data_IF_439418846328
#
_entry.id   IF_439418846328
#
_cell.length_a   1.000
_cell.length_b   1.000
_cell.length_c   1.000
_cell.angle_alpha   90.00
_cell.angle_beta   90.00
_cell.angle_gamma   90.00
#
_symmetry.space_group_name_H-M   'P 1'
#
loop_
_entity.id
_entity.type
_entity.pdbx_description
1 polymer ?
#
# COMPACT_ATOMS: atom_id res chain seq x y z
N UNK A 1 16.22 43.43 8.33
CA UNK A 1 16.09 42.39 6.89
C UNK A 1 17.61 40.98 7.15
N UNK A 2 17.24 39.75 7.59
CA UNK A 2 18.04 39.08 8.07
C UNK A 2 18.03 37.71 6.56
N UNK A 3 19.38 38.01 6.27
CA UNK A 3 19.85 37.02 5.32
C UNK A 3 20.00 36.03 5.69
N UNK A 4 18.86 34.97 4.97
CA UNK A 4 19.04 33.57 4.73
C UNK A 4 20.48 32.87 3.83
N UNK A 5 21.02 31.76 4.62
CA UNK A 5 21.86 30.84 3.97
C UNK A 5 21.59 29.74 3.26
N UNK A 6 21.26 29.71 2.03
CA UNK A 6 21.38 28.42 1.40
C UNK A 6 22.21 27.49 1.67
N UNK A 7 22.03 25.92 2.37
CA UNK A 7 22.83 25.29 1.68
C UNK A 7 22.37 24.26 0.83
N UNK A 8 23.12 23.81 0.08
CA UNK A 8 23.58 23.09 -0.74
C UNK A 8 24.14 21.56 -0.39
N UNK A 9 23.16 20.46 -1.10
CA UNK A 9 23.97 18.84 -0.56
C UNK A 9 24.38 18.36 -1.82
N UNK A 10 25.79 18.08 -1.16
CA UNK A 10 26.66 18.02 -2.13
C UNK A 10 26.26 16.09 -2.49
N UNK A 11 26.09 16.18 -4.27
CA UNK A 11 26.42 15.20 -5.13
C UNK A 11 27.10 13.85 -4.42
N UNK A 12 27.03 12.52 -4.48
CA UNK A 12 27.76 11.47 -4.25
C UNK A 12 27.43 10.59 -5.36
N UNK A 13 28.81 10.69 -6.00
CA UNK A 13 28.84 10.00 -7.20
C UNK A 13 28.75 8.76 -7.43
N UNK A 14 28.17 7.30 -7.37
CA UNK A 14 28.34 6.08 -7.31
C UNK A 14 29.07 5.76 -8.68
N UNK A 15 29.97 5.04 -8.15
CA UNK A 15 30.95 4.10 -9.50
C UNK A 15 30.68 3.02 -9.48
N UNK A 16 30.19 2.83 -10.14
CA UNK A 16 29.79 0.91 -10.87
C UNK A 16 31.03 0.06 -11.50
N UNK A 17 31.79 -0.94 -10.15
CA UNK A 17 32.31 -1.78 -10.56
C UNK A 17 31.55 -3.13 -11.41
N UNK A 18 32.09 -3.15 -12.46
CA UNK A 18 32.08 -4.20 -13.66
C UNK A 18 32.99 -5.48 -12.96
N UNK A 19 32.61 -6.32 -12.58
CA UNK A 19 33.14 -7.90 -12.17
C UNK A 19 32.99 -8.78 -13.20
N UNK A 20 33.63 -8.73 -14.45
CA UNK A 20 33.83 -9.92 -15.15
C UNK A 20 34.35 -11.30 -14.45
N UNK A 21 33.79 -11.91 -14.25
CA UNK A 21 34.36 -13.67 -13.60
C UNK A 21 34.17 -14.58 -14.45
N UNK A 22 34.99 -15.11 -15.10
CA UNK A 22 35.46 -16.12 -16.26
C UNK A 22 34.62 -17.58 -15.50
N UNK A 23 34.62 -18.51 -16.38
CA UNK A 23 34.07 -20.05 -16.96
C UNK A 23 35.07 -20.82 -16.11
N UNK A 24 34.94 -22.11 -15.41
CA UNK A 24 35.51 -23.14 -15.44
C UNK A 24 34.71 -24.43 -15.12
N UNK A 25 34.46 -25.31 -15.78
CA UNK A 25 33.85 -26.47 -15.39
C UNK A 25 34.70 -27.59 -14.28
N UNK A 26 33.56 -28.66 -13.60
CA UNK A 26 34.23 -29.20 -13.61
C UNK A 26 33.14 -30.58 -12.90
N UNK A 27 32.71 -31.61 -13.58
CA UNK A 27 32.46 -33.24 -13.03
C UNK A 27 31.64 -33.03 -12.16
N UNK A 28 30.69 -34.12 -12.01
CA UNK A 28 29.71 -34.54 -11.34
C UNK A 28 30.56 -35.82 -10.07
N UNK A 29 29.48 -36.12 -9.36
CA UNK A 29 29.37 -37.50 -8.53
C UNK A 29 27.61 -37.25 -7.82
N UNK A 30 27.00 -38.15 -8.04
CA UNK A 30 26.16 -38.61 -6.73
C UNK A 30 26.92 -39.47 -5.98
N UNK A 31 26.59 -39.16 -4.27
CA UNK A 31 26.57 -40.01 -3.41
C UNK A 31 25.35 -40.08 -2.43
N UNK A 32 24.41 -40.86 -2.16
CA UNK A 32 23.21 -41.31 -1.59
C UNK A 32 23.84 -41.10 0.40
N UNK A 33 23.16 -40.85 1.00
CA UNK A 33 22.51 -41.23 2.49
C UNK A 33 23.62 -41.11 3.30
N UNK A 34 23.15 -40.60 4.64
CA UNK A 34 23.84 -41.20 6.12
C UNK A 34 23.28 -40.67 7.19
N UNK A 35 22.28 -41.38 8.14
CA UNK A 35 22.21 -40.98 9.51
C UNK A 35 23.26 -40.74 10.44
N UNK A 36 23.19 -40.10 11.11
CA UNK A 36 24.02 -40.68 12.60
C UNK A 36 25.14 -39.24 12.99
N UNK A 37 24.33 -38.23 14.11
CA UNK A 37 24.76 -37.76 15.22
C UNK A 37 26.26 -37.62 15.12
N UNK A 38 26.03 -36.03 15.50
CA UNK A 38 27.63 -35.32 16.67
C UNK A 38 27.46 -33.77 16.66
N UNK A 39 27.32 -33.21 17.56
CA UNK A 39 26.55 -31.95 18.31
C UNK A 39 27.64 -30.73 17.97
N UNK A 40 27.97 -30.01 17.78
CA UNK A 40 28.88 -28.47 17.93
C UNK A 40 27.62 -27.53 17.77
N UNK A 41 27.95 -27.64 19.38
CA UNK A 41 27.61 -26.03 20.28
C UNK A 41 27.20 -24.90 19.17
N UNK A 42 26.12 -24.61 18.88
CA UNK A 42 26.36 -23.22 18.36
C UNK A 42 25.06 -22.12 19.53
N UNK A 43 25.81 -20.99 20.03
CA UNK A 43 25.02 -20.53 21.18
C UNK A 43 23.12 -20.34 21.12
N UNK A 44 22.66 -19.84 22.05
CA UNK A 44 21.00 -19.88 22.18
C UNK A 44 21.60 -18.28 21.86
N UNK A 45 21.04 -17.65 20.96
CA UNK A 45 20.58 -16.45 20.62
C UNK A 45 19.09 -16.72 20.71
N UNK A 46 18.34 -15.49 21.69
CA UNK A 46 17.31 -16.16 22.15
C UNK A 46 15.94 -15.48 21.39
N UNK A 47 15.72 -16.21 20.13
CA UNK A 47 14.74 -15.99 18.89
C UNK A 47 13.40 -15.27 19.60
N UNK A 48 13.30 -14.05 19.11
CA UNK A 48 12.64 -13.67 19.58
C UNK A 48 11.24 -14.44 18.96
N UNK A 49 9.87 -15.17 19.04
CA UNK A 49 8.81 -15.29 18.71
C UNK A 49 8.97 -14.74 17.59
N UNK A 50 7.73 -15.50 16.20
CA UNK A 50 7.32 -14.83 15.39
C UNK A 50 6.50 -13.87 15.45
N UNK A 51 6.56 -12.54 15.02
CA UNK A 51 5.27 -11.73 14.96
C UNK A 51 4.11 -12.77 14.57
N UNK A 52 3.05 -12.44 15.26
CA UNK A 52 1.62 -12.62 14.94
C UNK A 52 1.00 -12.33 13.84
N UNK A 53 0.85 -13.01 12.04
CA UNK A 53 0.46 -12.71 11.26
C UNK A 53 -0.63 -11.74 11.34
N UNK A 54 -1.02 -10.73 10.98
CA UNK A 54 -1.93 -10.18 11.11
C UNK A 54 -3.89 -11.04 10.85
N UNK A 55 -4.48 -10.33 11.87
CA UNK A 55 -5.77 -11.35 11.13
C UNK A 55 -6.29 -10.99 10.12
N UNK A 56 -6.44 -11.59 9.09
CA UNK A 56 -7.36 -11.25 8.36
C UNK A 56 -8.52 -10.67 7.95
N UNK A 57 -8.70 -9.24 7.30
CA UNK A 57 -10.26 -8.95 7.54
C UNK A 57 -11.36 -9.88 7.02
N UNK A 58 -12.39 -9.70 7.67
CA UNK A 58 -13.62 -10.03 7.62
C UNK A 58 -14.03 -10.07 6.50
N UNK A 59 -14.75 -11.36 5.53
CA UNK A 59 -15.15 -11.09 3.90
C UNK A 59 -16.29 -9.91 4.30
N UNK A 60 -16.34 -9.47 2.62
CA UNK A 60 -17.20 -8.37 2.70
C UNK A 60 -19.04 -9.58 3.14
N UNK A 61 -19.28 -8.94 3.68
CA UNK A 61 -21.23 -9.02 3.75
C UNK A 61 -21.93 -8.74 3.04
N UNK A 62 -21.50 -7.57 2.29
CA UNK A 62 -22.41 -6.66 1.15
C UNK A 62 -21.47 -6.50 -0.11
N UNK A 63 -22.17 -5.86 -0.81
CA UNK A 63 -21.37 -5.57 -2.61
C UNK A 63 -19.44 -5.14 -2.72
N UNK A 64 -19.60 -5.82 -3.51
CA UNK A 64 -18.36 -4.89 -3.34
C UNK A 64 -18.33 -3.88 -4.57
N UNK A 65 -17.71 -2.62 -4.55
CA UNK A 65 -18.01 -1.42 -5.20
C UNK A 65 -16.83 -0.71 -6.02
N UNK A 66 -16.73 -0.81 -7.27
CA UNK A 66 -15.24 -0.59 -8.24
C UNK A 66 -15.67 1.18 -7.80
N UNK A 67 -14.28 1.51 -7.53
CA UNK A 67 -13.99 2.80 -8.01
C UNK A 67 -12.11 2.78 -8.48
N UNK A 68 -12.34 2.92 -9.75
CA UNK A 68 -10.95 3.47 -10.51
C UNK A 68 -9.92 4.62 -10.14
N UNK A 69 -8.97 4.63 -9.75
CA UNK A 69 -8.08 5.47 -9.51
C UNK A 69 -7.35 5.66 -11.00
N UNK A 70 -7.39 7.07 -12.07
CA UNK A 70 -6.92 7.48 -12.79
C UNK A 70 -5.73 8.46 -12.98
N UNK A 71 -5.20 8.09 -13.78
CA UNK A 71 -4.21 9.77 -14.31
C UNK A 71 -3.60 9.50 -15.80
N UNK A 72 -4.50 10.84 -16.18
CA UNK A 72 -4.23 10.50 -18.13
C UNK A 72 -4.46 12.31 -18.36
N UNK A 73 -4.69 12.23 -19.63
CA UNK A 73 -4.30 14.15 -19.79
C UNK A 73 -5.40 14.77 -19.16
N UNK A 74 -6.58 14.42 -18.55
CA UNK A 74 -7.69 14.90 -18.09
C UNK A 74 -7.10 15.25 -16.41
N UNK A 75 -6.11 15.09 -16.07
CA UNK A 75 -5.43 14.60 -14.77
C UNK A 75 -5.73 13.76 -13.95
N UNK A 76 -6.16 13.49 -12.43
CA UNK A 76 -5.76 12.78 -11.22
C UNK A 76 -7.40 12.45 -10.70
N UNK A 77 -7.98 11.46 -11.15
CA UNK A 77 -9.25 11.42 -10.54
C UNK A 77 -9.66 10.05 -10.11
N UNK A 78 -11.04 10.11 -9.51
CA UNK A 78 -11.93 8.69 -8.87
C UNK A 78 -12.84 8.71 -9.75
N UNK A 79 -12.90 6.96 -10.30
CA UNK A 79 -14.30 7.01 -11.36
C UNK A 79 -14.96 5.53 -11.02
N UNK A 80 -16.37 5.75 -10.24
CA UNK A 80 -17.41 7.00 -10.34
C UNK A 80 -16.55 8.03 -9.44
N UNK A 81 -16.45 9.24 -9.17
CA UNK A 81 -16.04 10.65 -8.16
C UNK A 81 -17.43 10.04 -6.77
N UNK A 82 -18.30 9.69 -7.35
CA UNK A 82 -19.42 9.42 -6.45
C UNK A 82 -20.02 7.81 -6.44
N UNK A 83 -20.24 7.87 -5.11
CA UNK A 83 -20.91 6.28 -4.88
C UNK A 83 -22.22 6.28 -3.82
N UNK A 84 -22.51 5.53 -4.09
CA UNK A 84 -23.58 5.07 -2.73
C UNK A 84 -23.36 3.35 -2.49
N UNK A 85 -23.51 3.34 -1.40
CA UNK A 85 -23.04 2.30 -0.62
C UNK A 85 -24.07 1.58 1.13
N UNK A 86 -23.63 0.62 1.76
CA UNK A 86 -24.56 0.28 2.65
C UNK A 86 -23.52 -0.46 3.49
N UNK A 87 -23.91 -0.36 5.09
CA UNK A 87 -22.79 -1.01 5.90
C UNK A 87 -22.80 -2.43 5.64
N UNK A 88 -21.24 -2.92 5.29
CA UNK A 88 -21.12 -4.48 5.11
C UNK A 88 -20.56 -3.94 3.33
N UNK A 89 -21.06 -3.11 2.88
CA UNK A 89 -20.45 -3.24 1.46
C UNK A 89 -18.47 -2.89 1.38
N UNK A 90 -18.25 -3.38 0.42
CA UNK A 90 -16.62 -2.96 0.28
C UNK A 90 -16.28 -1.66 -0.71
N UNK A 91 -16.22 -0.89 -0.58
CA UNK A 91 -15.42 0.20 -1.76
C UNK A 91 -14.13 -0.36 -2.35
N UNK A 92 -13.75 -0.85 -3.54
CA UNK A 92 -12.29 -1.10 -4.13
C UNK A 92 -11.88 -0.53 -5.04
N UNK A 93 -10.85 0.49 -4.86
CA UNK A 93 -10.44 1.74 -5.39
C UNK A 93 -9.26 0.87 -5.95
N UNK A 94 -9.26 0.62 -7.26
CA UNK A 94 -8.24 0.19 -8.34
C UNK A 94 -7.35 1.00 -9.46
N UNK A 95 -6.44 0.49 -8.92
CA UNK A 95 -5.17 1.60 -9.47
C UNK A 95 -5.35 1.00 -11.03
N UNK A 96 -5.91 1.95 -12.08
CA UNK A 96 -5.90 1.97 -13.29
C UNK A 96 -4.78 2.48 -14.34
N UNK A 97 -3.89 3.73 -13.83
CA UNK A 97 -3.28 4.44 -14.06
C UNK A 97 -2.59 5.52 -12.85
N UNK A 98 -1.16 5.50 -12.59
CA UNK A 98 -1.14 6.68 -11.85
C UNK A 98 -0.09 5.92 -10.47
N UNK A 99 0.34 6.73 -9.77
CA UNK A 99 0.41 6.13 -8.33
C UNK A 99 -0.73 7.05 -7.27
N UNK A 100 -1.42 6.53 -6.47
CA UNK A 100 -2.83 7.10 -5.82
C UNK A 100 -2.50 6.36 -4.39
N UNK A 101 -3.06 6.90 -3.40
CA UNK A 101 -4.02 6.65 -2.00
C UNK A 101 -5.17 6.96 -1.99
N UNK A 102 -5.88 6.42 -1.04
CA UNK A 102 -7.42 6.67 -0.76
C UNK A 102 -7.46 7.13 1.08
N UNK A 103 -7.62 8.06 1.16
CA UNK A 103 -7.86 9.03 2.59
C UNK A 103 -8.82 9.77 2.96
N UNK A 104 -9.79 8.98 4.02
CA UNK A 104 -11.21 9.47 4.44
C UNK A 104 -10.48 10.70 5.74
N UNK A 105 -9.99 11.45 5.41
CA UNK A 105 -9.38 13.03 5.84
C UNK A 105 -10.47 13.33 6.78
N UNK A 106 -10.14 13.19 8.50
CA UNK A 106 -11.14 13.71 9.37
C UNK A 106 -11.92 14.78 9.05
N UNK A 107 -10.71 15.54 8.91
CA UNK A 107 -11.48 17.30 8.73
C UNK A 107 -12.30 17.64 7.33
N UNK A 108 -12.57 16.65 6.46
CA UNK A 108 -13.45 16.91 5.44
C UNK A 108 -14.41 15.99 5.82
N UNK A 109 -14.55 15.10 7.13
CA UNK A 109 -15.55 14.62 7.54
C UNK A 109 -15.77 14.92 9.04
N UNK A 110 -16.14 15.73 9.56
CA UNK A 110 -16.55 16.42 10.61
C UNK A 110 -17.32 15.34 11.60
N UNK A 111 -16.94 15.30 12.69
CA UNK A 111 -17.67 14.39 13.40
C UNK A 111 -18.12 12.78 12.99
N UNK A 112 -17.47 12.34 11.98
CA UNK A 112 -17.58 11.02 11.89
C UNK A 112 -16.58 10.16 12.46
N UNK A 113 -17.56 9.40 12.99
CA UNK A 113 -16.88 8.22 14.46
C UNK A 113 -16.27 6.86 12.83
N UNK A 114 -14.97 6.10 13.53
CA UNK A 114 -14.44 5.25 12.76
C UNK A 114 -14.64 5.26 11.20
N UNK A 115 -13.48 6.34 11.40
CA UNK A 115 -12.96 6.49 9.43
C UNK A 115 -12.64 5.47 8.93
N UNK A 116 -12.01 4.79 8.25
CA UNK A 116 -10.87 3.82 7.64
C UNK A 116 -9.39 4.81 7.74
N UNK A 117 -8.72 3.90 8.14
CA UNK A 117 -7.25 4.71 8.52
C UNK A 117 -6.98 4.66 6.67
N UNK A 118 -6.09 6.01 6.66
CA UNK A 118 -5.18 5.97 5.56
C UNK A 118 -4.70 4.61 4.87
N UNK A 119 -5.00 4.81 3.36
CA UNK A 119 -4.27 3.56 2.77
C UNK A 119 -2.70 3.71 2.71
N UNK A 120 -1.56 2.95 2.61
CA UNK A 120 -0.70 3.09 1.25
C UNK A 120 -0.64 3.07 0.04
N UNK A 121 0.24 3.95 -0.42
CA UNK A 121 -0.28 3.75 -2.13
C UNK A 121 -0.27 2.47 -3.27
N UNK A 122 -1.26 3.01 -3.88
CA UNK A 122 -1.31 1.51 -4.99
C UNK A 122 -0.06 2.04 -6.27
N UNK A 123 0.58 1.49 -6.51
CA UNK A 123 1.84 1.78 -7.71
C UNK A 123 1.66 0.82 -8.66
N UNK A 124 1.00 -0.19 -8.87
CA UNK A 124 1.05 -1.13 -10.13
C UNK A 124 -0.66 -1.39 -10.28
N UNK A 125 -0.68 -1.05 -11.74
CA UNK A 125 -1.84 -1.39 -12.19
C UNK A 125 -2.73 -2.90 -12.44
N UNK A 126 -4.04 -2.46 -11.51
CA UNK A 126 -4.70 -3.51 -11.36
C UNK A 126 -4.69 -3.95 -9.71
N UNK A 127 -3.62 -2.72 -8.81
CA UNK A 127 -3.43 -3.25 -7.64
C UNK A 127 -5.25 -2.66 -6.91
N UNK A 128 -4.91 -3.11 -5.96
CA UNK A 128 -6.42 -2.81 -5.20
C UNK A 128 -6.29 -2.33 -3.87
N UNK A 129 -7.31 -1.08 -3.32
CA UNK A 129 -7.38 -0.89 -1.78
C UNK A 129 -8.42 -1.22 -1.23
N UNK A 130 -8.82 -2.09 -0.33
CA UNK A 130 -10.27 -2.07 0.14
C UNK A 130 -10.59 -1.43 0.77
N UNK A 131 -11.76 -1.03 0.81
CA UNK A 131 -12.19 -0.26 2.49
C UNK A 131 -13.68 -0.70 2.74
N UNK A 132 -13.85 -2.14 3.82
CA UNK A 132 -14.87 -1.77 4.11
C UNK A 132 -15.38 -1.25 4.94
N UNK A 133 -16.89 -0.96 4.19
CA UNK A 133 -18.17 0.09 4.93
C UNK A 133 -18.72 -0.19 6.40
N UNK A 134 -17.98 0.50 7.16
CA UNK A 134 -18.66 -0.19 8.66
C UNK A 134 -18.75 1.21 9.45
N UNK A 135 -18.90 2.20 8.50
CA UNK A 135 -19.54 3.77 8.77
C UNK A 135 -21.27 3.19 8.88
N UNK A 136 -21.50 4.38 10.03
CA UNK A 136 -23.17 4.59 9.73
C UNK A 136 -23.68 5.33 8.90
N UNK A 137 -25.20 5.75 8.49
CA UNK A 137 -25.69 6.55 7.64
C UNK A 137 -24.61 8.07 7.54
N UNK A 138 -24.33 8.11 6.38
CA UNK A 138 -23.91 9.91 5.76
C UNK A 138 -23.46 10.07 4.61
N UNK A 139 -22.82 11.12 4.03
CA UNK A 139 -21.68 11.46 3.30
C UNK A 139 -20.48 11.69 3.60
N UNK A 140 -19.11 10.81 2.87
CA UNK A 140 -18.39 10.83 3.73
C UNK A 140 -16.87 11.39 2.34
N UNK A 141 -16.63 11.80 2.54
CA UNK A 141 -15.35 12.52 1.25
C UNK A 141 -13.94 11.37 1.65
N UNK A 142 -13.40 11.56 0.19
CA UNK A 142 -12.29 10.48 0.33
C UNK A 142 -11.17 11.11 -0.56
N UNK A 143 -9.82 11.54 -0.49
CA UNK A 143 -9.01 11.67 -1.53
C UNK A 143 -7.55 10.99 -1.66
N UNK A 144 -7.09 11.61 -2.77
CA UNK A 144 -5.54 11.06 -2.97
C UNK A 144 -5.12 12.14 -2.10
N UNK A 145 -3.98 11.74 -1.36
CA UNK A 145 -3.12 13.35 -0.75
C UNK A 145 -2.11 13.92 -1.93
N UNK A 146 -1.43 13.34 -2.68
CA UNK A 146 -0.77 14.18 -3.47
C UNK A 146 -1.79 15.33 -4.30
N UNK A 147 -2.37 14.79 -4.67
CA UNK A 147 -3.37 15.37 -6.22
C UNK A 147 -4.88 15.45 -4.99
N UNK A 148 -5.00 15.77 -3.90
CA UNK A 148 -6.38 16.36 -3.49
C UNK A 148 -6.25 18.04 -3.95
N UNK A 149 -5.43 18.66 -3.49
CA UNK A 149 -5.39 20.19 -4.50
C UNK A 149 -5.67 20.53 -5.53
N UNK A 150 -5.58 19.39 -6.46
CA UNK A 150 -5.82 19.37 -7.78
C UNK A 150 -7.15 18.54 -8.21
N UNK A 151 -8.15 18.28 -7.02
CA UNK A 151 -9.49 18.03 -7.52
C UNK A 151 -9.50 15.92 -7.05
N UNK A 152 -8.32 15.61 -7.31
CA UNK A 152 -8.80 14.17 -7.00
C UNK A 152 -9.17 13.91 -5.42
N UNK A 153 -10.35 14.26 -5.38
CA UNK A 153 -11.24 14.09 -4.30
C UNK A 153 -12.89 12.76 -4.87
N UNK A 154 -13.45 12.59 -3.80
CA UNK A 154 -14.82 11.71 -4.22
C UNK A 154 -15.38 11.50 -2.70
N UNK A 155 -16.34 11.21 -3.00
CA UNK A 155 -17.18 10.96 -1.46
C UNK A 155 -18.09 9.46 -2.14
N UNK A 156 -18.33 8.82 -0.92
CA UNK A 156 -19.41 7.83 -0.73
C UNK A 156 -20.91 8.51 0.14
N UNK A 157 -21.79 8.05 -0.18
CA UNK A 157 -22.88 8.25 0.28
C UNK A 157 -23.78 6.59 1.61
N UNK A 158 -23.07 6.64 2.94
CA UNK A 158 -24.01 5.80 3.21
C UNK A 158 -25.15 5.56 3.58
N UNK A 159 -26.09 4.56 2.66
CA UNK A 159 -27.36 4.59 2.96
C UNK A 159 -27.90 3.82 4.29
N UNK A 160 -29.00 3.75 4.76
CA UNK A 160 -29.85 3.40 5.90
C UNK A 160 -29.57 2.08 5.67
#
# INVERSE_FOLDING_TARGET
>A
MRAYRSNSPSFVRFRSATTLFGALPFAASLMLSACGGGSADQGAENAAPPAAAPAAAPAPTGNVITIEMITDDSGNYFKPKTVSAKPGDVLKFVLVTGVHNVHFLPDSNANAANLPPMSGFAQLPGQAIEVPVTMGPGTYFFQCDPHALLGMVGHVTVEP
#
